data_IF_757302920272
#
_entry.id   IF_757302920272
#
_cell.length_a   1.000
_cell.length_b   1.000
_cell.length_c   1.000
_cell.angle_alpha   90.00
_cell.angle_beta   90.00
_cell.angle_gamma   90.00
#
_symmetry.space_group_name_H-M   'P 1'
#
loop_
_entity.id
_entity.type
_entity.pdbx_description
1 polymer ?
#
# COMPACT_ATOMS: atom_id res chain seq x y z
N UNK A 1 -3.81 -31.50 12.46
CA UNK A 1 -3.12 -30.10 12.54
C UNK A 1 -2.47 -30.04 14.00
N UNK A 2 -3.34 -30.57 15.05
CA UNK A 2 -2.54 -29.98 16.68
C UNK A 2 -2.07 -30.57 16.87
N UNK A 3 -1.47 -31.64 16.28
CA UNK A 3 -0.11 -32.19 16.85
C UNK A 3 1.14 -31.75 16.02
N UNK A 4 0.85 -31.17 15.33
CA UNK A 4 2.19 -30.80 14.40
C UNK A 4 2.87 -28.82 15.04
N UNK A 5 4.08 -28.93 15.39
CA UNK A 5 4.49 -27.93 16.37
C UNK A 5 4.55 -26.72 15.33
N UNK A 6 5.28 -26.91 14.23
CA UNK A 6 5.26 -25.39 13.26
C UNK A 6 3.50 -25.33 12.86
N UNK A 7 3.13 -25.88 12.87
CA UNK A 7 1.55 -25.15 12.69
C UNK A 7 1.03 -24.50 13.74
N UNK A 8 0.74 -23.00 12.94
CA UNK A 8 -0.12 -21.80 13.87
C UNK A 8 -1.19 -22.19 14.34
N UNK A 9 -1.89 -22.47 12.65
CA UNK A 9 -3.48 -23.40 13.33
C UNK A 9 -3.50 -24.11 14.22
N UNK A 10 -2.88 -24.94 14.21
CA UNK A 10 -2.67 -26.41 15.37
C UNK A 10 -2.66 -25.49 16.75
N UNK A 11 -1.59 -24.71 16.74
CA UNK A 11 -1.01 -23.62 18.24
C UNK A 11 -2.20 -23.40 18.48
N UNK A 12 -3.43 -22.61 17.50
CA UNK A 12 -4.61 -22.06 18.16
C UNK A 12 -5.60 -23.18 18.50
N UNK A 13 -5.32 -24.27 17.50
CA UNK A 13 -7.04 -25.04 17.42
C UNK A 13 -6.82 -26.30 19.17
N UNK A 14 -5.44 -26.20 19.40
CA UNK A 14 -5.17 -26.82 20.54
C UNK A 14 -5.04 -26.02 21.66
N UNK A 15 -5.27 -25.21 21.83
CA UNK A 15 -5.38 -23.87 23.31
C UNK A 15 -3.77 -23.32 23.25
N UNK A 16 -2.45 -24.05 22.79
CA UNK A 16 -0.57 -23.28 22.92
C UNK A 16 -0.97 -21.97 22.67
N UNK A 17 -1.92 -21.03 22.06
CA UNK A 17 -2.12 -19.76 21.22
C UNK A 17 -3.43 -19.43 21.53
N UNK A 18 -3.77 -18.62 22.01
CA UNK A 18 -4.52 -17.55 22.10
C UNK A 18 -4.43 -16.25 22.18
N UNK A 19 -5.39 -15.03 22.08
CA UNK A 19 -5.52 -14.27 22.25
C UNK A 19 -6.22 -13.72 23.31
N UNK A 20 -5.41 -13.01 24.53
CA UNK A 20 -5.97 -12.79 25.70
C UNK A 20 -6.80 -11.82 25.73
N UNK A 21 -7.55 -11.99 26.58
CA UNK A 21 -8.88 -10.68 26.38
C UNK A 21 -8.39 -10.34 28.46
N UNK A 22 -8.09 -9.12 27.89
CA UNK A 22 -7.59 -8.17 29.28
C UNK A 22 -8.86 -8.22 30.03
N UNK A 23 -8.49 -8.26 31.24
CA UNK A 23 -8.67 -8.49 32.86
C UNK A 23 -9.84 -6.67 32.62
N UNK A 24 -9.15 -5.73 32.50
CA UNK A 24 -9.10 -4.46 32.50
C UNK A 24 -9.24 -3.78 31.10
N UNK A 25 -10.34 -3.14 30.82
CA UNK A 25 -11.07 -2.41 29.63
C UNK A 25 -10.29 -0.76 29.84
N UNK A 26 -10.04 -0.21 28.31
CA UNK A 26 -10.13 1.21 28.81
C UNK A 26 -11.39 1.86 29.05
N UNK A 27 -11.64 2.67 29.63
CA UNK A 27 -12.88 3.41 29.68
C UNK A 27 -13.18 4.23 28.63
N UNK A 28 -11.87 4.75 27.70
CA UNK A 28 -12.46 5.75 26.95
C UNK A 28 -12.37 7.05 27.66
N UNK A 29 -12.35 8.15 27.18
CA UNK A 29 -12.59 9.51 27.60
C UNK A 29 -14.02 10.36 27.66
N UNK A 30 -14.88 9.55 27.76
CA UNK A 30 -16.38 10.07 27.66
C UNK A 30 -16.88 10.75 26.61
N UNK A 31 -15.51 11.10 25.46
CA UNK A 31 -16.45 11.62 24.11
C UNK A 31 -17.00 10.71 23.20
N UNK A 32 -17.47 10.93 22.47
CA UNK A 32 -18.07 10.30 21.42
C UNK A 32 -18.58 10.86 20.01
N UNK A 33 -18.09 10.01 18.98
CA UNK A 33 -18.92 10.91 17.42
C UNK A 33 -20.14 10.20 17.61
N UNK A 34 -21.20 11.41 17.31
CA UNK A 34 -22.25 10.55 16.97
C UNK A 34 -23.18 10.46 15.68
N UNK A 35 -23.26 9.82 15.11
CA UNK A 35 -24.24 9.96 13.92
C UNK A 35 -25.75 9.79 13.76
N UNK A 36 -26.15 11.06 13.93
CA UNK A 36 -27.59 10.97 13.97
C UNK A 36 -28.99 10.91 12.68
N UNK A 37 -29.58 9.90 13.02
CA UNK A 37 -30.88 9.86 11.98
C UNK A 37 -30.05 9.49 10.42
N UNK A 38 -29.05 8.37 10.18
CA UNK A 38 -28.35 8.15 9.60
C UNK A 38 -29.72 7.22 8.58
N UNK A 39 -29.85 7.77 7.08
CA UNK A 39 -30.80 7.14 6.30
C UNK A 39 -30.31 6.90 4.96
N UNK A 40 -28.59 6.33 4.77
CA UNK A 40 -28.66 6.31 3.25
C UNK A 40 -29.12 4.63 3.37
N UNK A 41 -29.23 4.50 1.82
CA UNK A 41 -29.41 2.97 1.60
C UNK A 41 -30.42 2.41 2.68
N UNK A 42 -29.74 1.00 2.98
CA UNK A 42 -31.06 0.67 4.33
C UNK A 42 -31.06 1.35 5.39
N UNK A 43 -30.46 1.78 5.94
CA UNK A 43 -30.51 2.63 6.98
C UNK A 43 -31.87 3.11 7.25
N UNK A 44 -32.69 3.17 8.62
CA UNK A 44 -33.90 3.61 8.81
C UNK A 44 -33.55 4.80 9.87
N UNK A 45 -33.28 5.93 9.64
CA UNK A 45 -33.19 6.94 10.41
C UNK A 45 -32.79 6.64 11.99
N UNK A 46 -31.24 5.95 11.94
CA UNK A 46 -30.48 5.50 13.16
C UNK A 46 -29.72 6.16 13.63
N UNK A 47 -29.61 6.07 14.96
CA UNK A 47 -28.05 7.16 15.72
C UNK A 47 -27.82 6.34 16.32
N UNK A 48 -26.38 6.58 16.28
CA UNK A 48 -25.13 5.27 16.48
C UNK A 48 -23.94 6.42 17.17
N UNK A 49 -23.58 5.68 18.02
CA UNK A 49 -22.54 6.54 18.91
C UNK A 49 -21.57 5.87 18.81
N UNK A 50 -19.84 6.22 18.72
CA UNK A 50 -18.78 5.65 18.59
C UNK A 50 -17.91 6.58 19.46
N UNK A 51 -17.77 6.08 20.62
CA UNK A 51 -16.97 6.00 21.57
C UNK A 51 -15.42 6.27 21.69
N UNK A 52 -14.84 7.58 21.94
CA UNK A 52 -13.54 7.71 21.42
C UNK A 52 -12.55 7.18 22.64
N UNK A 53 -11.52 7.09 22.47
CA UNK A 53 -10.23 6.57 22.94
C UNK A 53 -10.50 5.26 22.87
N UNK A 54 -11.03 4.54 22.37
CA UNK A 54 -11.77 3.03 22.54
C UNK A 54 -11.60 1.96 20.83
N UNK A 55 -11.09 0.52 20.82
CA UNK A 55 -11.21 0.24 19.74
C UNK A 55 -13.11 0.15 19.84
N UNK A 56 -13.01 0.14 18.41
CA UNK A 56 -15.07 0.09 18.16
C UNK A 56 -14.89 -0.93 16.75
N UNK A 57 -16.18 -1.85 17.22
CA UNK A 57 -15.90 -3.27 16.01
C UNK A 57 -17.09 -2.96 15.84
N UNK A 58 -17.43 -2.77 14.14
CA UNK A 58 -19.11 -3.11 14.02
C UNK A 58 -19.58 -3.98 12.61
N UNK A 59 -20.17 -4.73 13.59
CA UNK A 59 -20.44 -6.02 13.11
C UNK A 59 -21.58 -6.80 13.12
N UNK A 60 -22.34 -7.82 12.14
CA UNK A 60 -23.35 -7.91 11.80
C UNK A 60 -23.63 -8.90 10.12
N UNK A 61 -24.33 -8.98 9.44
CA UNK A 61 -24.98 -10.06 8.86
C UNK A 61 -24.12 -9.03 7.70
N UNK A 62 -24.05 -9.65 6.06
CA UNK A 62 -23.82 -9.17 4.76
C UNK A 62 -24.99 -8.68 4.40
N UNK A 63 -25.19 -7.20 4.04
CA UNK A 63 -25.98 -6.04 3.52
C UNK A 63 -26.23 -5.27 4.81
N UNK A 64 -26.52 -5.30 6.34
CA UNK A 64 -26.99 -4.73 6.83
C UNK A 64 -26.63 -3.58 7.42
N UNK A 65 -25.97 -2.59 6.20
CA UNK A 65 -25.85 -1.44 6.45
C UNK A 65 -24.22 -1.10 7.14
N UNK A 66 -23.68 -1.89 7.43
CA UNK A 66 -21.96 -1.52 8.20
C UNK A 66 -21.53 -0.60 7.31
N UNK A 67 -20.99 -1.55 6.27
CA UNK A 67 -20.64 -0.13 5.17
C UNK A 67 -21.01 0.91 4.96
N UNK A 68 -22.18 1.56 4.69
CA UNK A 68 -22.92 2.45 4.53
C UNK A 68 -22.67 3.30 6.11
N UNK A 69 -23.18 2.86 7.27
CA UNK A 69 -22.70 3.80 8.46
C UNK A 69 -21.68 4.47 8.37
N UNK A 70 -19.82 3.16 8.33
CA UNK A 70 -18.93 3.20 8.45
C UNK A 70 -18.03 4.62 7.33
N UNK A 71 -18.56 3.92 6.21
CA UNK A 71 -17.46 4.31 5.38
C UNK A 71 -18.17 6.09 4.42
N UNK A 72 -19.44 5.35 4.12
CA UNK A 72 -20.19 6.27 3.45
C UNK A 72 -20.73 7.05 4.40
N UNK A 73 -20.92 7.15 5.41
CA UNK A 73 -21.43 8.12 6.00
C UNK A 73 -20.57 9.13 7.02
N UNK A 74 -20.09 8.09 8.35
CA UNK A 74 -19.21 8.31 9.26
C UNK A 74 -17.65 8.77 8.39
N UNK A 75 -17.39 8.05 7.70
CA UNK A 75 -15.80 8.36 7.00
C UNK A 75 -15.91 9.65 6.14
N UNK A 76 -16.70 9.46 5.26
CA UNK A 76 -16.33 10.68 4.39
C UNK A 76 -16.90 11.89 4.87
N UNK A 77 -18.00 11.55 5.50
CA UNK A 77 -18.16 13.45 6.74
C UNK A 77 -16.72 13.94 7.63
N UNK A 78 -16.57 12.96 8.35
CA UNK A 78 -15.24 13.30 8.38
C UNK A 78 -14.02 13.87 7.94
N UNK A 79 -13.71 13.09 6.87
CA UNK A 79 -12.98 13.16 5.68
C UNK A 79 -12.31 14.60 5.20
N UNK A 80 -14.50 14.68 4.47
CA UNK A 80 -14.75 16.02 3.97
C UNK A 80 -14.45 17.19 5.01
N UNK A 81 -14.69 17.19 6.47
CA UNK A 81 -14.33 18.70 7.03
C UNK A 81 -13.32 18.65 7.94
N UNK A 82 -12.40 17.39 7.81
CA UNK A 82 -11.30 17.20 8.30
C UNK A 82 -10.45 17.52 7.59
N UNK A 83 -9.83 16.55 6.45
CA UNK A 83 -9.33 16.07 5.33
C UNK A 83 -9.31 17.10 4.41
N UNK A 84 -10.28 17.82 4.36
CA UNK A 84 -10.58 18.31 2.72
C UNK A 84 -10.81 17.48 1.86
N UNK A 85 -11.59 16.77 1.99
CA UNK A 85 -12.17 15.68 1.01
C UNK A 85 -12.89 15.77 0.17
N UNK A 86 -13.05 15.59 -1.41
CA UNK A 86 -14.04 15.88 -2.24
C UNK A 86 -15.18 15.05 -2.21
N UNK A 87 -15.55 14.36 -1.50
CA UNK A 87 -15.94 12.91 -1.03
C UNK A 87 -17.39 13.41 -0.98
N UNK A 88 -18.64 12.95 -1.38
CA UNK A 88 -19.89 13.19 -0.69
C UNK A 88 -20.67 12.62 0.16
N UNK A 89 -20.63 13.08 1.60
CA UNK A 89 -21.23 12.21 2.30
C UNK A 89 -22.69 11.45 1.95
N UNK A 90 -22.96 10.19 2.71
CA UNK A 90 -23.92 9.96 2.49
C UNK A 90 -25.06 10.51 3.68
N UNK A 91 -26.34 10.37 3.52
CA UNK A 91 -27.38 10.85 4.17
C UNK A 91 -27.51 10.72 5.86
N UNK A 92 -27.27 11.60 6.28
CA UNK A 92 -27.80 11.62 7.71
C UNK A 92 -28.06 13.07 8.15
N UNK A 93 -28.93 13.22 9.28
CA UNK A 93 -29.10 14.69 10.12
C UNK A 93 -27.83 15.41 10.21
N UNK A 94 -26.72 15.16 11.22
CA UNK A 94 -25.68 15.47 11.44
C UNK A 94 -24.72 14.50 12.06
N UNK A 95 -23.34 14.79 12.26
CA UNK A 95 -22.50 14.42 12.90
C UNK A 95 -21.79 14.95 13.85
N UNK A 96 -22.49 14.49 15.07
CA UNK A 96 -21.85 15.40 16.46
C UNK A 96 -20.38 15.06 16.92
N UNK A 97 -19.80 15.67 17.26
CA UNK A 97 -18.65 15.64 18.16
C UNK A 97 -16.98 15.70 17.56
N UNK A 98 -17.12 16.29 16.00
CA UNK A 98 -16.47 16.42 15.23
C UNK A 98 -15.15 17.13 15.91
N UNK A 99 -15.43 18.09 16.68
CA UNK A 99 -14.50 19.13 17.23
C UNK A 99 -13.20 18.06 18.06
N UNK A 100 -13.82 16.71 18.26
CA UNK A 100 -12.66 16.27 19.58
C UNK A 100 -11.82 15.01 18.38
N UNK A 101 -11.67 15.60 17.09
CA UNK A 101 -10.91 14.49 16.74
C UNK A 101 -10.10 15.31 15.42
N UNK A 102 -8.91 15.28 15.17
CA UNK A 102 -8.08 16.31 14.31
C UNK A 102 -8.08 15.51 13.16
N UNK A 103 -8.10 14.42 12.27
CA UNK A 103 -7.92 13.96 11.52
C UNK A 103 -8.54 12.85 11.34
N UNK A 104 -9.10 12.05 10.11
CA UNK A 104 -9.47 10.76 9.91
C UNK A 104 -8.45 9.80 8.88
N UNK A 105 -8.05 8.84 8.78
CA UNK A 105 -7.54 7.75 8.81
C UNK A 105 -8.59 6.43 7.84
N UNK A 106 -8.56 6.62 6.36
CA UNK A 106 -9.30 5.27 6.06
C UNK A 106 -8.64 4.43 5.60
N UNK A 107 -8.26 2.82 6.52
CA UNK A 107 -7.17 2.34 6.13
C UNK A 107 -7.99 0.86 5.23
N UNK A 108 -8.06 0.79 3.95
CA UNK A 108 -8.85 -0.31 3.16
C UNK A 108 -8.01 -1.65 2.92
N UNK A 109 -8.44 -2.53 2.29
CA UNK A 109 -7.70 -3.80 1.54
C UNK A 109 -7.53 -3.48 0.05
N UNK A 110 -7.89 -2.44 -0.57
CA UNK A 110 -7.56 -1.94 -1.86
C UNK A 110 -6.06 -2.23 -2.04
N UNK A 111 -6.05 -3.04 -3.50
CA UNK A 111 -4.66 -2.97 -3.55
C UNK A 111 -3.71 -1.96 -4.55
N UNK A 112 -2.83 -1.28 -4.05
CA UNK A 112 -1.96 -0.20 -4.09
C UNK A 112 -1.65 0.24 -5.47
N UNK A 113 -2.01 -0.59 -6.45
CA UNK A 113 -2.11 -0.22 -7.75
C UNK A 113 -2.69 -1.33 -8.51
N UNK A 114 -3.60 -1.35 -9.64
CA UNK A 114 -3.49 -1.88 -10.54
C UNK A 114 -3.07 -2.29 -12.16
N UNK A 115 -1.84 -2.03 -11.93
CA UNK A 115 -0.64 -2.57 -13.35
C UNK A 115 0.43 -3.02 -12.33
N UNK A 116 1.19 -3.19 -13.47
CA UNK A 116 2.42 -4.46 -13.47
C UNK A 116 3.67 -3.17 -12.87
N UNK A 117 3.09 -2.16 -12.86
CA UNK A 117 4.38 -0.89 -12.31
C UNK A 117 3.76 -0.44 -11.07
N UNK A 118 2.72 -0.82 -10.36
CA UNK A 118 2.89 -0.16 -9.16
C UNK A 118 3.27 -1.38 -8.36
N UNK A 119 4.30 -0.98 -7.32
CA UNK A 119 5.18 -1.30 -6.61
C UNK A 119 5.26 -0.67 -5.30
N UNK A 120 6.28 -1.27 -4.55
CA UNK A 120 6.31 -1.07 -2.36
C UNK A 120 7.36 0.28 -3.08
N UNK A 121 8.48 0.84 -3.96
CA UNK A 121 8.72 1.70 -4.36
C UNK A 121 8.44 3.06 -5.12
N UNK A 122 7.83 2.34 -5.51
CA UNK A 122 6.71 3.91 -6.22
C UNK A 122 5.75 4.06 -5.37
N UNK A 123 4.80 3.46 -4.97
CA UNK A 123 4.20 3.69 -3.41
C UNK A 123 4.61 4.57 -2.36
N UNK A 124 5.63 4.27 -1.87
CA UNK A 124 6.34 5.16 -0.72
C UNK A 124 7.08 6.39 -1.15
N UNK A 125 7.22 6.75 -2.82
CA UNK A 125 8.17 7.66 -3.53
C UNK A 125 9.58 7.52 -3.14
N UNK A 126 9.76 6.10 -2.68
CA UNK A 126 11.62 5.83 -3.15
C UNK A 126 11.84 6.07 -4.54
N UNK A 127 11.02 5.71 -5.25
CA UNK A 127 11.65 5.32 -6.53
C UNK A 127 12.14 6.54 -7.20
N UNK A 128 11.29 7.65 -6.88
CA UNK A 128 11.96 9.11 -7.40
C UNK A 128 13.10 9.35 -6.77
N UNK A 129 13.29 9.35 -5.76
CA UNK A 129 14.49 9.52 -5.05
C UNK A 129 16.21 8.37 -5.80
N UNK A 130 15.76 7.30 -5.59
CA UNK A 130 16.61 6.01 -6.45
C UNK A 130 17.00 6.34 -8.02
N UNK A 131 16.14 7.15 -8.47
CA UNK A 131 16.08 7.24 -9.98
C UNK A 131 16.91 9.18 -10.48
N UNK A 132 17.04 9.63 -9.22
CA UNK A 132 17.62 11.15 -8.79
C UNK A 132 19.62 10.18 -8.58
N UNK A 133 19.22 9.63 -7.43
CA UNK A 133 20.64 8.75 -7.21
C UNK A 133 21.09 8.35 -8.37
N UNK A 134 20.89 7.28 -9.26
CA UNK A 134 21.12 6.42 -10.59
C UNK A 134 21.90 7.71 -11.28
N UNK A 135 20.80 9.23 -11.63
CA UNK A 135 21.47 10.23 -12.92
C UNK A 135 22.71 10.75 -12.29
N UNK A 136 22.65 10.63 -11.02
CA UNK A 136 23.98 11.65 -10.50
C UNK A 136 25.44 10.71 -10.64
N UNK A 137 25.39 9.59 -10.92
CA UNK A 137 26.35 8.63 -11.64
C UNK A 137 27.05 8.91 -12.20
N UNK A 138 28.44 9.17 -12.02
CA UNK A 138 29.50 9.24 -13.11
C UNK A 138 29.30 8.94 -14.22
N UNK A 139 28.67 7.74 -14.58
CA UNK A 139 28.42 7.25 -16.16
C UNK A 139 27.39 7.85 -16.50
N UNK A 140 26.27 8.02 -15.51
CA UNK A 140 24.68 8.48 -15.85
C UNK A 140 25.64 10.11 -16.91
N UNK A 141 25.64 10.71 -15.78
CA UNK A 141 26.35 12.25 -16.49
C UNK A 141 27.18 12.40 -17.52
N UNK A 142 28.17 11.33 -17.71
CA UNK A 142 29.03 11.24 -18.83
C UNK A 142 28.03 10.83 -20.40
N UNK A 143 27.05 9.93 -20.00
CA UNK A 143 25.74 9.84 -21.08
C UNK A 143 24.68 10.66 -21.56
N UNK A 144 24.66 11.53 -20.44
CA UNK A 144 23.41 12.91 -20.61
C UNK A 144 22.35 12.30 -19.83
N UNK A 145 22.23 11.28 -19.32
CA UNK A 145 21.33 10.47 -18.19
C UNK A 145 20.60 10.82 -17.24
N UNK A 146 19.36 11.77 -17.30
CA UNK A 146 18.50 12.55 -16.48
C UNK A 146 17.82 11.31 -15.53
N UNK A 147 17.12 11.50 -14.81
CA UNK A 147 16.25 10.71 -13.92
C UNK A 147 15.03 10.29 -14.76
N UNK A 148 14.07 10.84 -15.55
CA UNK A 148 13.56 10.31 -16.77
C UNK A 148 13.97 8.60 -17.36
N UNK A 149 15.58 8.41 -17.54
CA UNK A 149 15.99 7.87 -18.26
C UNK A 149 15.87 6.12 -17.78
N UNK A 150 16.38 6.60 -16.02
CA UNK A 150 15.82 5.54 -15.52
C UNK A 150 14.48 5.33 -14.76
N UNK A 151 13.62 5.44 -15.92
CA UNK A 151 11.93 5.14 -15.16
C UNK A 151 11.64 4.29 -16.18
N UNK A 152 10.69 3.27 -15.67
CA UNK A 152 10.27 2.61 -16.72
C UNK A 152 8.53 3.14 -17.20
N UNK A 153 8.48 3.93 -16.59
CA UNK A 153 7.05 5.11 -17.18
C UNK A 153 7.33 5.86 -18.50
N UNK A 154 8.73 6.09 -18.39
CA UNK A 154 9.19 6.99 -19.66
C UNK A 154 9.60 6.14 -21.11
N UNK A 155 9.81 6.80 -22.35
CA UNK A 155 10.90 6.19 -23.01
C UNK A 155 12.28 6.65 -23.08
N UNK A 156 12.93 6.22 -23.96
CA UNK A 156 13.87 6.37 -24.04
C UNK A 156 15.07 5.18 -22.96
N UNK A 157 14.59 5.41 -21.52
CA UNK A 157 15.19 3.60 -20.69
C UNK A 157 14.81 3.17 -20.60
N UNK A 158 13.34 2.29 -21.03
CA UNK A 158 12.50 1.57 -20.94
C UNK A 158 12.54 0.55 -21.92
N UNK A 159 12.76 -0.87 -21.69
CA UNK A 159 12.27 -1.61 -22.39
C UNK A 159 11.12 -1.37 -23.83
N UNK A 160 11.01 -0.90 -24.93
CA UNK A 160 9.91 -0.28 -25.46
C UNK A 160 8.72 -1.75 -26.10
N UNK A 161 10.03 -2.93 -26.30
CA UNK A 161 9.15 -3.48 -26.51
C UNK A 161 7.85 -4.44 -25.41
N UNK A 162 7.81 -4.17 -24.15
CA UNK A 162 7.11 -4.38 -22.96
C UNK A 162 6.16 -3.15 -22.75
N UNK A 163 6.90 -2.17 -22.97
CA UNK A 163 6.14 -0.39 -22.64
C UNK A 163 7.08 -0.39 -21.23
N UNK A 164 8.17 -1.15 -20.32
CA UNK A 164 8.07 -0.96 -19.23
C UNK A 164 7.48 -2.00 -18.14
N UNK A 165 6.60 -2.72 -18.78
CA UNK A 165 5.87 -3.48 -17.83
C UNK A 165 6.54 -4.70 -17.25
N UNK A 166 8.08 -5.03 -18.01
CA UNK A 166 8.87 -6.58 -17.96
C UNK A 166 7.95 -8.04 -17.93
N UNK A 167 6.66 -7.51 -18.41
CA UNK A 167 5.32 -8.70 -18.80
C UNK A 167 4.97 -8.28 -20.09
N UNK A 168 4.61 -9.41 -20.46
CA UNK A 168 3.49 -9.16 -22.01
C UNK A 168 2.33 -10.11 -21.68
N UNK A 169 1.42 -8.98 -21.91
CA UNK A 169 -0.03 -9.66 -21.55
C UNK A 169 -0.26 -10.63 -22.86
N UNK A 170 -0.98 -11.38 -22.88
CA UNK A 170 -1.66 -12.33 -23.80
C UNK A 170 -3.38 -12.21 -23.42
N UNK A 171 -3.91 -11.51 -24.07
CA UNK A 171 -5.54 -11.94 -23.89
C UNK A 171 -5.85 -12.61 -25.00
N UNK A 172 -6.77 -13.67 -24.30
CA UNK A 172 -7.29 -14.79 -24.28
C UNK A 172 -8.45 -14.58 -24.11
N UNK A 173 -9.62 -15.03 -25.43
CA UNK A 173 -11.00 -14.02 -25.43
C UNK A 173 -12.24 -15.00 -24.90
N UNK A 174 -11.25 -16.19 -24.40
CA UNK A 174 -12.45 -17.55 -23.55
C UNK A 174 -11.86 -17.90 -22.70
N UNK A 175 -10.41 -17.57 -21.81
CA UNK A 175 -9.67 -18.00 -20.83
C UNK A 175 -9.14 -16.61 -20.09
N UNK A 176 -8.33 -16.77 -18.83
CA UNK A 176 -8.16 -16.01 -18.07
C UNK A 176 -6.31 -15.05 -19.02
N UNK A 177 -6.55 -13.73 -18.69
CA UNK A 177 -5.46 -13.72 -19.58
C UNK A 177 -3.74 -13.88 -19.22
N UNK A 178 -2.84 -14.73 -19.79
CA UNK A 178 -1.56 -14.93 -19.15
C UNK A 178 -0.82 -13.74 -19.42
N UNK A 179 -0.34 -14.01 -18.36
CA UNK A 179 1.38 -13.03 -18.44
C UNK A 179 2.46 -13.79 -18.55
N UNK A 180 3.28 -13.31 -19.68
CA UNK A 180 4.90 -13.83 -19.68
C UNK A 180 5.79 -13.03 -19.76
N UNK A 181 6.72 -13.26 -19.08
CA UNK A 181 8.14 -12.27 -19.23
C UNK A 181 8.34 -11.81 -20.05
N UNK A 182 8.66 -10.59 -20.70
CA UNK A 182 9.31 -9.75 -21.48
C UNK A 182 10.51 -10.64 -22.02
N UNK A 183 10.39 -11.25 -22.89
CA UNK A 183 11.64 -11.87 -24.24
C UNK A 183 12.79 -11.33 -24.04
N UNK A 184 12.61 -10.07 -24.72
CA UNK A 184 13.83 -8.64 -24.78
C UNK A 184 14.40 -8.47 -23.98
N UNK A 185 13.56 -7.99 -23.00
CA UNK A 185 14.57 -7.52 -21.52
C UNK A 185 14.33 -8.44 -20.41
N UNK A 186 14.41 -9.56 -20.69
CA UNK A 186 14.02 -10.76 -19.65
C UNK A 186 13.51 -10.63 -18.38
N UNK A 187 12.56 -9.76 -18.22
CA UNK A 187 11.51 -9.42 -17.55
C UNK A 187 12.14 -7.96 -17.15
N UNK A 188 13.49 -7.37 -17.16
CA UNK A 188 13.82 -6.50 -16.44
C UNK A 188 13.62 -4.95 -16.59
N UNK A 189 12.57 -4.98 -17.17
CA UNK A 189 11.84 -3.69 -17.67
C UNK A 189 12.73 -2.20 -18.60
N UNK A 190 13.58 -2.10 -18.68
CA UNK A 190 14.99 -1.12 -19.29
C UNK A 190 15.00 -2.27 -20.01
N UNK A 191 15.75 -1.11 -21.17
CA UNK A 191 16.77 -1.53 -22.10
C UNK A 191 18.10 -1.60 -21.64
N UNK A 192 19.12 -2.31 -22.97
CA UNK A 192 20.40 -2.57 -22.20
C UNK A 192 21.38 -1.78 -21.75
N UNK A 193 21.48 -0.25 -22.44
CA UNK A 193 21.78 1.06 -22.44
C UNK A 193 21.85 1.16 -20.71
N UNK A 194 20.26 1.52 -20.24
CA UNK A 194 20.19 1.99 -18.93
C UNK A 194 21.13 1.04 -17.78
N UNK A 195 20.48 -0.38 -18.38
CA UNK A 195 21.24 -1.31 -17.08
C UNK A 195 22.41 -1.17 -16.86
N UNK A 196 23.98 -0.51 -17.92
CA UNK A 196 25.19 -0.55 -17.70
C UNK A 196 25.27 0.15 -17.21
N UNK A 197 24.41 1.53 -16.75
CA UNK A 197 24.69 2.56 -15.77
C UNK A 197 24.45 1.78 -14.13
N UNK A 198 25.30 1.58 -13.38
CA UNK A 198 26.07 0.82 -11.97
C UNK A 198 25.87 2.15 -10.88
N UNK A 199 25.57 1.92 -9.64
CA UNK A 199 25.56 2.76 -8.27
C UNK A 199 26.01 1.23 -7.77
N UNK A 200 27.14 1.14 -6.95
CA UNK A 200 27.96 0.52 -5.80
C UNK A 200 27.71 -1.06 -7.32
N UNK A 201 27.98 -1.23 -7.74
CA UNK A 201 27.49 -2.40 -8.62
C UNK A 201 26.56 -3.06 -8.89
N UNK A 202 25.44 -2.18 -9.32
CA UNK A 202 24.05 -2.97 -8.88
C UNK A 202 23.69 -1.73 -10.39
N UNK A 203 22.56 -2.50 -10.90
CA UNK A 203 21.68 -1.62 -12.15
C UNK A 203 20.18 -1.15 -11.24
N UNK A 204 19.74 -0.39 -11.69
CA UNK A 204 18.17 0.12 -11.55
C UNK A 204 17.39 -1.25 -11.29
N UNK A 205 17.52 -2.23 -11.92
CA UNK A 205 16.68 -3.34 -11.96
C UNK A 205 16.96 -4.12 -11.06
N UNK A 206 18.54 -4.33 -10.56
CA UNK A 206 18.83 -5.02 -9.11
C UNK A 206 18.72 -4.35 -8.16
N UNK A 207 18.37 -3.20 -8.01
CA UNK A 207 18.28 -2.36 -6.93
C UNK A 207 16.57 -2.49 -6.51
N UNK A 208 15.75 -2.87 -7.82
CA UNK A 208 14.17 -2.94 -7.55
C UNK A 208 14.19 -4.36 -7.56
N UNK A 209 15.20 -5.33 -7.95
CA UNK A 209 14.70 -6.64 -7.45
C UNK A 209 15.63 -7.03 -5.87
N UNK A 210 15.71 -6.07 -5.36
CA UNK A 210 16.21 -6.22 -4.05
C UNK A 210 15.05 -6.05 -3.04
N UNK A 211 15.24 -6.80 -1.78
CA UNK A 211 14.40 -7.25 -0.93
C UNK A 211 14.71 -5.57 0.33
N UNK A 212 13.51 -5.07 1.13
CA UNK A 212 13.66 -4.08 1.77
C UNK A 212 15.07 -4.25 2.71
N UNK A 213 14.93 -5.79 3.07
CA UNK A 213 16.05 -5.74 4.11
C UNK A 213 17.43 -5.61 3.59
N UNK A 214 17.55 -6.38 2.10
CA UNK A 214 18.78 -5.98 1.18
C UNK A 214 19.00 -4.60 1.07
N UNK A 215 17.88 -3.75 0.74
CA UNK A 215 18.40 -2.52 0.14
C UNK A 215 18.32 -1.69 1.08
N UNK A 216 18.19 -1.58 2.78
CA UNK A 216 18.41 -1.04 3.81
C UNK A 216 19.75 -0.80 4.13
N UNK A 217 21.04 -1.78 3.78
CA UNK A 217 22.61 -1.92 4.23
C UNK A 217 23.05 -1.37 2.79
N UNK A 218 22.36 -1.44 1.65
CA UNK A 218 22.72 -0.88 0.44
C UNK A 218 22.51 0.49 0.28
N UNK A 219 21.84 1.05 0.91
CA UNK A 219 21.26 2.46 0.97
C UNK A 219 21.66 3.38 2.26
N UNK A 220 22.46 2.57 3.19
CA UNK A 220 23.19 3.02 4.43
C UNK A 220 23.43 5.05 4.46
N UNK A 221 24.40 4.87 3.24
CA UNK A 221 25.00 6.26 3.23
C UNK A 221 24.22 7.60 2.54
N UNK A 222 22.79 6.63 1.92
CA UNK A 222 21.98 8.01 1.37
C UNK A 222 20.50 7.98 2.51
N UNK A 223 20.27 8.92 3.24
CA UNK A 223 19.55 8.93 4.99
C UNK A 223 18.34 9.11 3.95
N UNK A 224 17.85 9.84 2.75
CA UNK A 224 16.68 10.32 2.28
C UNK A 224 15.84 9.10 2.00
N UNK A 225 16.69 8.24 1.24
CA UNK A 225 16.33 6.43 0.60
C UNK A 225 16.42 5.80 1.54
N UNK A 226 17.41 5.67 2.68
CA UNK A 226 16.88 4.93 3.51
C UNK A 226 15.96 4.72 4.85
N UNK A 227 15.52 6.39 5.22
CA UNK A 227 14.39 6.19 5.74
C UNK A 227 13.06 6.16 5.31
N UNK A 228 13.21 5.82 3.98
CA UNK A 228 11.88 5.43 3.39
C UNK A 228 11.29 4.34 3.69
N UNK A 229 12.88 3.30 3.24
CA UNK A 229 13.19 2.12 3.54
C UNK A 229 12.87 1.35 4.87
N UNK A 230 13.57 2.07 6.03
CA UNK A 230 13.26 1.66 6.75
C UNK A 230 11.79 1.57 7.78
N UNK A 231 10.94 2.38 7.37
CA UNK A 231 9.91 2.52 7.54
C UNK A 231 8.94 1.29 6.89
N UNK A 232 9.05 0.88 5.53
CA UNK A 232 8.67 -0.38 5.25
C UNK A 232 9.09 -1.62 5.59
N UNK A 233 10.72 -1.54 6.71
CA UNK A 233 11.27 -2.44 7.14
C UNK A 233 10.68 -2.42 8.52
N UNK A 234 10.05 -1.62 9.27
CA UNK A 234 9.67 -1.37 10.83
C UNK A 234 7.91 -1.71 10.65
N UNK A 235 7.28 -1.92 9.71
CA UNK A 235 6.24 -2.44 9.40
C UNK A 235 5.98 -4.38 9.13
N UNK A 236 7.23 -4.65 8.90
CA UNK A 236 7.04 -6.16 9.07
C UNK A 236 7.53 -6.28 7.35
N UNK A 237 7.68 -5.39 6.35
CA UNK A 237 8.07 -5.82 5.10
C UNK A 237 9.16 -6.00 4.51
N UNK A 238 9.91 -6.64 5.34
CA UNK A 238 11.24 -6.86 4.85
C UNK A 238 11.47 -7.55 3.71
N UNK A 239 11.08 -8.49 4.24
CA UNK A 239 10.73 -9.67 2.34
C UNK A 239 10.52 -9.37 1.62
N UNK A 240 9.50 -7.91 1.45
CA UNK A 240 8.93 -7.91 -0.01
C UNK A 240 9.79 -7.09 -0.46
N UNK A 241 10.15 -7.33 -2.24
CA UNK A 241 11.34 -6.56 -2.71
C UNK A 241 10.68 -5.23 -3.37
N UNK A 242 11.54 -4.25 -3.56
CA UNK A 242 11.18 -2.90 -3.97
C UNK A 242 10.31 -2.66 -5.23
N UNK A 243 10.53 -3.63 -5.97
CA UNK A 243 10.04 -3.49 -7.35
C UNK A 243 8.95 -4.48 -7.83
N UNK A 244 8.58 -5.32 -6.33
CA UNK A 244 7.38 -6.45 -6.61
C UNK A 244 6.26 -5.46 -7.48
N UNK A 245 5.86 -6.03 -8.32
CA UNK A 245 4.08 -5.63 -8.88
C UNK A 245 3.18 -5.52 -7.60
N UNK A 246 2.12 -5.15 -7.37
CA UNK A 246 0.81 -5.27 -6.80
C UNK A 246 -0.12 -5.85 -7.04
N UNK A 247 0.51 -6.43 -8.34
CA UNK A 247 -0.60 -7.54 -9.31
C UNK A 247 -0.31 -8.95 -8.74
N UNK A 248 0.75 -9.64 -7.97
CA UNK A 248 1.55 -10.54 -7.80
C UNK A 248 0.95 -11.07 -6.34
#
# INVERSE_FOLDING_TARGET
ICKVKRSITGAYLSGRKFVEVPETRREGNGKALRVVKAHENNLQDITVDFPLGKLICVTGVSGSGKSTLVNEILYKTLAAALNGARSRPGQCEEVEGMEWVDKVIGIDQSPIGRTPRSNPATYTGVFGDIRTLFSNTQDAKMRGYGPGRFSFNVKGGRCEACGGDGIIKIEMHFLPDVYVPCEVCGGKRYNRETLDVKYKGKSIFDVLDMTVEEALPFFENVPFIRRKIETLYDVGLSYVKLGQPSTT
#
